data_IF_208244861953
#
_entry.id   IF_208244861953
#
_cell.length_a   1.000
_cell.length_b   1.000
_cell.length_c   1.000
_cell.angle_alpha   90.00
_cell.angle_beta   90.00
_cell.angle_gamma   90.00
#
_symmetry.space_group_name_H-M   'P 1'
#
loop_
_entity.id
_entity.type
_entity.pdbx_description
1 polymer ?
#
# COMPACT_ATOMS: atom_id res chain seq x y z
N UNK A 1 -2.38 -17.05 18.56
CA UNK A 1 -1.06 -16.73 17.71
C UNK A 1 -0.43 -17.75 17.31
N UNK A 2 -0.19 -17.92 15.92
CA UNK A 2 0.58 -18.85 15.49
C UNK A 2 1.42 -18.61 14.92
N UNK A 3 2.67 -19.42 14.65
CA UNK A 3 3.79 -19.95 13.65
C UNK A 3 3.49 -20.09 13.05
N UNK A 4 3.80 -19.44 11.74
CA UNK A 4 3.39 -20.45 9.98
C UNK A 4 4.30 -19.51 9.18
N UNK A 5 3.97 -20.80 7.95
CA UNK A 5 5.04 -20.05 6.60
C UNK A 5 3.71 -18.98 6.07
N UNK A 6 4.54 -17.58 5.81
CA UNK A 6 3.58 -16.47 4.97
C UNK A 6 4.47 -16.34 3.33
N UNK A 7 3.36 -16.62 2.51
CA UNK A 7 4.05 -15.75 1.49
C UNK A 7 3.57 -14.45 1.04
N UNK A 8 4.58 -13.42 0.84
CA UNK A 8 4.36 -12.31 0.37
C UNK A 8 3.92 -12.00 -1.07
N UNK A 9 3.05 -10.90 -1.21
CA UNK A 9 3.17 -10.63 -2.57
C UNK A 9 2.84 -9.29 -2.78
N UNK A 10 3.85 -8.25 -3.69
CA UNK A 10 3.54 -6.68 -3.77
C UNK A 10 3.14 -6.56 -4.98
N UNK A 11 2.96 -5.16 -5.43
CA UNK A 11 2.59 -4.90 -6.52
C UNK A 11 3.56 -4.99 -7.38
N UNK A 12 3.74 -6.06 -8.91
CA UNK A 12 4.16 -5.94 -9.89
C UNK A 12 5.07 -4.18 -9.85
N UNK A 13 6.19 -4.36 -10.45
CA UNK A 13 7.26 -3.66 -10.88
C UNK A 13 7.82 -3.58 -12.36
N UNK A 14 7.71 -4.82 -13.26
CA UNK A 14 8.07 -5.23 -14.50
C UNK A 14 7.59 -4.93 -15.18
N UNK A 15 6.91 -3.83 -15.72
CA UNK A 15 5.74 -2.51 -16.30
C UNK A 15 6.61 -2.90 -17.61
N UNK A 16 5.76 -3.27 -18.63
CA UNK A 16 6.22 -3.51 -20.54
C UNK A 16 6.17 -1.97 -21.09
N UNK A 17 7.25 -1.91 -21.35
CA UNK A 17 7.50 -0.51 -22.09
C UNK A 17 7.67 -0.71 -23.63
N UNK A 18 6.53 0.36 -24.08
CA UNK A 18 6.57 -0.29 -25.81
C UNK A 18 6.85 1.53 -26.62
N UNK A 19 7.96 1.63 -27.35
CA UNK A 19 8.31 2.91 -28.69
C UNK A 19 6.99 3.67 -28.33
N UNK A 20 6.86 5.14 -28.23
CA UNK A 20 5.97 5.98 -28.59
C UNK A 20 6.54 7.89 -28.64
N UNK A 21 5.74 8.27 -29.56
CA UNK A 21 6.32 9.45 -30.52
C UNK A 21 5.48 10.35 -30.26
N UNK A 22 6.58 11.59 -29.68
CA UNK A 22 5.09 12.80 -29.71
C UNK A 22 5.33 13.55 -30.81
N UNK A 23 4.50 14.13 -31.85
CA UNK A 23 4.54 15.00 -32.48
C UNK A 23 4.54 16.04 -32.49
N UNK A 24 4.56 17.54 -32.91
CA UNK A 24 4.33 19.06 -32.47
C UNK A 24 4.23 19.71 -33.52
N UNK A 25 4.69 20.66 -33.82
CA UNK A 25 4.91 22.12 -34.65
C UNK A 25 4.86 23.53 -34.10
N UNK A 26 6.18 24.31 -33.89
CA UNK A 26 6.31 25.12 -33.24
C UNK A 26 6.22 25.98 -34.39
N UNK A 27 5.27 26.99 -34.08
CA UNK A 27 5.05 28.49 -34.94
C UNK A 27 6.06 29.39 -34.43
N UNK A 28 6.36 30.08 -35.31
CA UNK A 28 7.55 31.01 -35.28
C UNK A 28 7.17 32.43 -35.66
N UNK A 29 6.58 33.31 -35.46
CA UNK A 29 5.63 34.69 -35.80
C UNK A 29 6.98 35.50 -35.86
N UNK A 30 7.30 36.20 -37.23
CA UNK A 30 8.75 37.07 -37.52
C UNK A 30 8.20 38.04 -37.60
N UNK A 31 8.55 39.38 -36.96
CA UNK A 31 8.38 41.12 -37.81
C UNK A 31 9.42 40.87 -38.55
N UNK A 32 9.53 41.32 -39.70
CA UNK A 32 10.43 42.20 -40.59
C UNK A 32 10.10 43.42 -41.46
N UNK A 33 10.86 44.43 -40.58
CA UNK A 33 11.08 45.51 -40.94
C UNK A 33 11.90 45.96 -42.11
N UNK A 34 11.91 46.44 -43.01
CA UNK A 34 12.51 46.69 -44.24
C UNK A 34 12.40 48.25 -44.50
N UNK A 35 13.88 48.95 -44.94
CA UNK A 35 14.09 49.91 -45.51
C UNK A 35 15.25 50.45 -46.79
N UNK A 36 14.13 50.38 -47.91
CA UNK A 36 14.62 50.41 -49.52
C UNK A 36 15.22 49.25 -49.45
N UNK A 37 15.21 47.92 -48.97
CA UNK A 37 16.32 47.22 -49.16
C UNK A 37 17.91 47.41 -48.46
N UNK A 38 17.91 48.47 -47.89
CA UNK A 38 19.22 49.06 -47.86
C UNK A 38 19.45 48.20 -46.45
N UNK A 39 18.48 48.46 -45.09
CA UNK A 39 17.91 47.64 -44.08
C UNK A 39 17.22 46.81 -43.77
N UNK A 40 17.23 45.53 -43.57
CA UNK A 40 15.88 44.92 -43.15
C UNK A 40 16.47 43.72 -41.89
N UNK A 41 15.49 44.14 -40.87
CA UNK A 41 15.86 43.77 -39.45
C UNK A 41 14.32 42.60 -39.21
N UNK A 42 14.81 41.52 -38.75
CA UNK A 42 14.23 40.40 -38.53
C UNK A 42 14.12 40.33 -37.14
N UNK A 43 12.90 39.97 -36.46
CA UNK A 43 12.45 40.14 -35.05
C UNK A 43 11.52 38.73 -34.69
N UNK A 44 11.75 38.04 -33.77
CA UNK A 44 10.99 37.02 -33.56
C UNK A 44 9.69 37.83 -32.50
N UNK A 45 8.12 38.04 -32.89
CA UNK A 45 7.63 38.36 -31.68
C UNK A 45 6.80 37.52 -31.34
N UNK A 46 6.85 36.07 -31.54
CA UNK A 46 5.99 34.94 -31.03
C UNK A 46 5.77 33.40 -31.31
N UNK A 47 6.11 32.89 -30.23
CA UNK A 47 6.34 31.24 -30.81
C UNK A 47 5.02 30.37 -30.16
N UNK A 48 4.82 29.87 -30.68
CA UNK A 48 3.46 29.13 -30.42
C UNK A 48 3.48 27.89 -30.88
N UNK A 49 2.96 26.92 -29.84
CA UNK A 49 2.97 25.15 -29.89
C UNK A 49 2.13 25.04 -30.39
N UNK A 50 1.66 23.81 -31.58
CA UNK A 50 0.86 23.43 -31.88
C UNK A 50 0.41 22.00 -32.59
N UNK A 51 -0.50 21.37 -31.81
CA UNK A 51 -0.83 19.98 -32.66
C UNK A 51 -0.74 19.79 -33.64
N UNK A 52 -0.26 18.57 -34.20
CA UNK A 52 -0.28 18.29 -35.59
C UNK A 52 -1.39 17.17 -35.81
N UNK A 53 -2.00 16.57 -37.32
CA UNK A 53 -2.50 15.45 -37.39
C UNK A 53 -2.20 14.45 -37.04
N UNK A 54 -2.69 13.36 -36.56
CA UNK A 54 -2.43 11.96 -36.08
C UNK A 54 -1.39 11.21 -37.34
N UNK A 55 -2.10 11.47 -38.67
CA UNK A 55 -1.73 10.79 -40.21
C UNK A 55 -0.24 11.58 -40.31
N UNK A 56 -0.11 12.78 -40.01
CA UNK A 56 0.83 13.76 -40.27
C UNK A 56 2.25 12.86 -39.31
N UNK A 57 1.69 13.00 -38.12
CA UNK A 57 2.29 12.43 -36.82
C UNK A 57 3.11 10.23 -37.06
N UNK A 58 2.34 10.18 -38.04
CA UNK A 58 2.34 8.79 -38.65
C UNK A 58 3.12 8.56 -39.59
N UNK A 59 2.80 9.35 -40.75
CA UNK A 59 4.13 9.62 -41.63
C UNK A 59 5.60 9.89 -41.63
N UNK A 60 5.53 11.12 -40.88
CA UNK A 60 6.47 11.76 -39.87
C UNK A 60 7.65 10.75 -39.21
N UNK A 61 7.14 9.59 -38.47
CA UNK A 61 7.52 8.77 -38.23
C UNK A 61 8.14 7.72 -39.16
N UNK A 62 7.22 7.06 -39.83
CA UNK A 62 7.02 6.25 -41.20
C UNK A 62 7.92 6.25 -42.10
N UNK A 63 8.17 7.59 -42.41
CA UNK A 63 8.87 7.85 -43.52
C UNK A 63 10.26 8.96 -43.36
N UNK A 64 9.75 9.60 -41.93
CA UNK A 64 10.66 10.53 -41.68
C UNK A 64 10.70 11.95 -42.54
N UNK A 65 9.94 11.73 -43.11
CA UNK A 65 9.35 13.34 -44.04
C UNK A 65 8.01 13.39 -43.71
N UNK A 66 8.10 15.25 -43.67
CA UNK A 66 6.26 15.46 -43.70
C UNK A 66 6.37 16.46 -44.18
N UNK A 67 5.86 16.62 -45.02
CA UNK A 67 4.92 17.63 -46.20
C UNK A 67 6.21 17.95 -47.20
N UNK A 68 6.90 16.89 -47.31
CA UNK A 68 8.35 17.15 -48.48
C UNK A 68 9.10 17.41 -47.69
N UNK A 69 9.22 17.82 -46.65
CA UNK A 69 10.58 18.68 -45.90
C UNK A 69 11.05 16.43 -45.16
N UNK A 70 12.26 16.83 -44.93
CA UNK A 70 12.88 15.56 -44.47
C UNK A 70 13.28 15.75 -43.09
N UNK A 71 13.12 15.11 -41.98
CA UNK A 71 13.32 15.11 -40.62
C UNK A 71 14.58 14.59 -40.42
N UNK A 72 15.80 15.96 -39.82
CA UNK A 72 16.76 15.51 -39.52
C UNK A 72 17.11 15.49 -38.16
N UNK A 73 17.87 14.62 -37.13
CA UNK A 73 17.63 14.09 -36.24
C UNK A 73 18.97 15.33 -35.35
N UNK A 74 18.40 16.40 -34.88
CA UNK A 74 18.81 17.51 -34.23
C UNK A 74 20.12 16.85 -32.90
N UNK A 75 18.97 15.98 -32.13
CA UNK A 75 19.58 15.37 -30.64
C UNK A 75 18.88 13.91 -30.75
N UNK A 76 20.13 13.14 -29.71
CA UNK A 76 18.92 11.99 -29.48
C UNK A 76 17.92 11.90 -29.59
N UNK A 77 17.08 10.74 -30.42
CA UNK A 77 15.49 10.85 -30.04
C UNK A 77 14.80 12.13 -30.52
N UNK A 78 15.54 13.06 -31.37
CA UNK A 78 15.01 14.20 -31.56
C UNK A 78 15.12 14.69 -32.91
N UNK A 79 14.07 14.46 -33.82
CA UNK A 79 14.20 14.83 -35.03
C UNK A 79 13.30 15.99 -35.57
N UNK A 80 14.05 16.89 -35.95
CA UNK A 80 13.42 18.02 -36.59
C UNK A 80 13.42 18.22 -38.12
N UNK A 81 12.71 19.21 -38.55
CA UNK A 81 12.60 19.55 -40.00
C UNK A 81 13.25 20.38 -40.33
N UNK A 82 13.39 21.62 -41.08
CA UNK A 82 14.31 22.29 -41.55
C UNK A 82 13.17 24.24 -40.92
N UNK A 83 13.89 25.10 -40.55
CA UNK A 83 12.39 25.89 -40.88
C UNK A 83 11.49 26.18 -41.93
N UNK A 84 10.16 25.98 -41.97
CA UNK A 84 9.38 25.63 -43.34
C UNK A 84 8.43 27.71 -43.53
N UNK A 85 8.47 27.87 -44.27
CA UNK A 85 8.12 29.84 -44.50
C UNK A 85 6.36 29.15 -45.15
N UNK A 86 5.51 29.48 -43.99
CA UNK A 86 4.11 28.97 -44.30
C UNK A 86 3.29 29.90 -45.32
N UNK A 87 3.77 30.84 -45.55
CA UNK A 87 3.18 31.89 -47.30
C UNK A 87 4.58 32.58 -47.71
N UNK A 88 4.31 32.46 -48.82
CA UNK A 88 5.25 33.57 -49.62
C UNK A 88 5.62 34.65 -49.48
N UNK A 89 6.35 35.21 -48.56
CA UNK A 89 5.76 36.56 -48.29
C UNK A 89 7.07 37.52 -49.14
N UNK A 90 6.41 38.11 -49.94
CA UNK A 90 7.64 39.53 -50.45
C UNK A 90 7.92 40.51 -49.39
N UNK A 91 9.10 40.57 -49.23
CA UNK A 91 9.17 42.24 -48.74
C UNK A 91 8.92 43.23 -48.54
N UNK A 92 8.30 44.22 -48.28
CA UNK A 92 7.60 45.53 -49.01
C UNK A 92 9.25 46.38 -48.84
N UNK A 93 8.63 47.22 -49.78
CA UNK A 93 10.16 48.45 -50.11
C UNK A 93 10.43 49.14 -48.71
N UNK A 94 8.89 49.72 -48.33
CA UNK A 94 9.42 50.26 -47.13
C UNK A 94 8.21 49.99 -45.96
N UNK A 95 8.68 49.24 -44.70
CA UNK A 95 7.88 49.03 -43.33
C UNK A 95 7.57 47.87 -43.15
N UNK A 96 6.63 47.07 -42.30
CA UNK A 96 6.92 46.21 -41.38
C UNK A 96 6.08 45.43 -41.94
N UNK A 97 6.25 44.33 -42.03
CA UNK A 97 5.21 42.68 -42.23
C UNK A 97 5.66 41.30 -41.38
N UNK A 98 4.82 40.99 -40.98
CA UNK A 98 4.92 39.65 -40.38
C UNK A 98 4.84 38.55 -41.23
N UNK A 99 5.63 37.33 -41.13
CA UNK A 99 5.27 36.19 -41.34
C UNK A 99 5.63 35.09 -40.66
N UNK A 100 5.17 33.89 -41.13
CA UNK A 100 5.07 33.05 -39.76
C UNK A 100 6.04 31.78 -40.84
N UNK A 101 6.90 31.03 -39.52
CA UNK A 101 7.75 29.70 -40.19
C UNK A 101 7.27 28.71 -39.38
N UNK A 102 7.20 27.50 -39.47
CA UNK A 102 6.88 26.10 -39.07
C UNK A 102 8.30 25.23 -38.62
N UNK A 103 8.57 24.40 -37.93
CA UNK A 103 8.94 23.78 -37.52
C UNK A 103 8.56 22.43 -37.43
N UNK A 104 8.60 21.49 -37.78
CA UNK A 104 7.77 20.34 -37.19
C UNK A 104 8.87 19.20 -36.11
N UNK A 105 8.50 18.90 -35.22
CA UNK A 105 9.85 17.92 -34.91
C UNK A 105 8.67 16.64 -33.80
N UNK A 106 9.56 15.68 -33.96
CA UNK A 106 9.15 14.15 -33.53
C UNK A 106 10.17 14.00 -32.53
N UNK A 107 9.48 13.48 -31.27
CA UNK A 107 10.05 13.01 -30.24
C UNK A 107 10.53 11.52 -29.55
N UNK A 108 11.13 10.50 -29.98
CA UNK A 108 10.73 9.15 -29.85
C UNK A 108 11.60 8.85 -28.06
N UNK A 109 10.74 8.29 -27.40
CA UNK A 109 10.71 7.91 -26.17
C UNK A 109 9.89 6.78 -25.71
N UNK A 110 9.57 5.97 -24.78
CA UNK A 110 9.16 4.78 -24.56
C UNK A 110 7.80 5.39 -23.65
N UNK A 111 6.51 4.35 -23.43
CA UNK A 111 5.60 4.27 -22.48
C UNK A 111 5.63 3.20 -21.97
N UNK A 112 5.08 3.12 -20.26
CA UNK A 112 5.15 2.70 -19.30
C UNK A 112 3.99 1.88 -19.24
N UNK A 113 3.36 0.87 -19.40
CA UNK A 113 1.83 0.07 -19.73
C UNK A 113 1.50 -0.37 -18.03
N UNK A 114 0.73 0.15 -17.47
CA UNK A 114 0.15 -0.23 -15.79
C UNK A 114 -0.83 -1.28 -16.45
N UNK A 115 -1.84 -0.48 -16.75
CA UNK A 115 -3.06 -1.23 -17.56
C UNK A 115 -3.38 -1.00 -18.59
N UNK A 116 -4.69 -0.97 -18.72
CA UNK A 116 -5.43 -0.62 -20.11
C UNK A 116 -5.55 0.49 -20.60
N UNK A 117 -6.02 1.48 -19.21
CA UNK A 117 -6.20 2.81 -19.26
C UNK A 117 -5.16 3.85 -18.70
N UNK A 118 -3.99 3.09 -17.76
CA UNK A 118 -3.52 3.86 -17.36
C UNK A 118 -2.27 3.70 -18.13
N UNK A 119 -1.62 4.53 -18.62
CA UNK A 119 -0.42 4.85 -19.02
C UNK A 119 0.90 5.68 -18.46
N UNK A 120 1.69 5.64 -18.31
CA UNK A 120 2.69 6.88 -17.94
C UNK A 120 4.08 6.91 -19.21
N UNK A 121 4.15 7.96 -19.12
CA UNK A 121 4.72 8.70 -20.02
C UNK A 121 5.64 10.17 -20.07
N UNK A 122 7.04 10.04 -20.24
CA UNK A 122 7.78 11.23 -20.01
C UNK A 122 7.56 12.45 -21.46
N UNK A 123 7.09 11.63 -22.16
CA UNK A 123 6.36 12.65 -23.35
C UNK A 123 5.22 13.28 -22.94
N UNK A 124 3.96 13.32 -22.01
CA UNK A 124 2.79 13.61 -21.43
C UNK A 124 2.08 13.07 -21.03
N UNK A 125 0.93 13.46 -20.21
CA UNK A 125 0.33 13.05 -19.11
C UNK A 125 -0.56 12.35 -20.05
N UNK A 126 -1.19 11.17 -20.10
CA UNK A 126 -1.80 10.28 -20.75
C UNK A 126 -2.94 10.20 -19.68
N UNK A 127 -3.30 10.00 -18.98
CA UNK A 127 -4.68 9.67 -18.20
C UNK A 127 -5.68 9.53 -18.91
N UNK A 128 -6.38 9.77 -19.64
CA UNK A 128 -7.63 9.61 -20.87
C UNK A 128 -7.14 9.19 -22.08
N UNK A 129 -6.00 8.51 -22.29
CA UNK A 129 -5.47 7.67 -23.19
C UNK A 129 -5.65 6.30 -22.86
N UNK A 130 -6.21 5.13 -23.96
CA UNK A 130 -5.58 4.07 -23.77
C UNK A 130 -5.04 3.44 -24.98
N UNK A 131 -4.17 2.48 -24.34
CA UNK A 131 -3.29 1.35 -24.87
C UNK A 131 -3.67 1.11 -26.31
N UNK A 132 -5.04 0.82 -26.16
CA UNK A 132 -5.38 -0.10 -27.39
C UNK A 132 -5.74 1.05 -29.15
N UNK A 133 -6.00 2.62 -28.61
CA UNK A 133 -6.27 3.36 -29.86
C UNK A 133 -4.57 3.90 -30.26
N UNK A 134 -3.57 3.64 -29.84
CA UNK A 134 -2.26 3.99 -30.49
C UNK A 134 -2.27 5.17 -30.71
N UNK A 135 -2.68 5.93 -30.01
CA UNK A 135 -2.56 7.94 -29.98
C UNK A 135 -2.83 8.16 -29.00
N UNK A 136 -3.02 9.40 -28.67
CA UNK A 136 -3.33 10.33 -27.65
C UNK A 136 -3.53 12.00 -28.21
N UNK A 137 -4.61 12.47 -28.00
CA UNK A 137 -4.40 14.47 -28.26
C UNK A 137 -4.40 15.15 -27.52
N UNK A 138 -3.33 15.49 -27.14
CA UNK A 138 -2.83 16.68 -26.58
C UNK A 138 -3.39 17.63 -26.49
N UNK A 139 -3.12 19.12 -26.04
CA UNK A 139 -3.50 20.67 -26.49
C UNK A 139 -2.56 21.36 -27.56
N UNK A 140 -1.20 20.81 -27.20
CA UNK A 140 0.00 21.01 -27.97
C UNK A 140 0.78 20.31 -28.82
N UNK A 141 0.31 18.90 -28.78
CA UNK A 141 0.89 18.17 -29.21
C UNK A 141 0.19 16.52 -29.61
N UNK A 142 0.66 15.85 -30.29
CA UNK A 142 0.20 14.76 -30.05
C UNK A 142 0.98 12.97 -30.19
N UNK A 143 0.69 12.16 -29.17
CA UNK A 143 1.64 10.85 -29.03
C UNK A 143 1.01 9.91 -29.73
N UNK A 144 1.84 9.41 -30.51
CA UNK A 144 1.49 8.26 -31.42
C UNK A 144 2.35 6.79 -30.75
N UNK A 145 1.74 5.55 -30.24
CA UNK A 145 2.33 4.15 -30.57
C UNK A 145 2.23 3.09 -30.94
N UNK A 146 2.36 2.24 -30.84
CA UNK A 146 1.80 0.49 -31.70
C UNK A 146 0.52 0.26 -30.85
N UNK A 147 -0.40 -0.08 -31.29
CA UNK A 147 -2.16 -0.22 -30.52
C UNK A 147 -1.26 -1.86 -29.97
N UNK A 148 -1.75 -2.01 -28.23
CA UNK A 148 -1.49 -3.37 -28.05
C UNK A 148 -2.92 -3.39 -27.18
N UNK A 149 -3.34 -4.91 -27.72
CA UNK A 149 -4.66 -5.53 -26.08
C UNK A 149 -3.49 -6.14 -25.14
N UNK A 150 -3.51 -5.82 -24.55
CA UNK A 150 -3.12 -6.29 -23.30
C UNK A 150 -4.25 -7.32 -22.75
N UNK A 151 -4.13 -8.45 -22.74
CA UNK A 151 -4.62 -9.32 -21.43
C UNK A 151 -4.71 -9.14 -20.02
N UNK A 152 -5.60 -8.81 -19.09
CA UNK A 152 -5.30 -8.39 -17.32
C UNK A 152 -4.36 -9.81 -17.19
N UNK A 153 -3.60 -9.47 -16.92
CA UNK A 153 -2.53 -10.67 -16.40
C UNK A 153 -2.51 -10.01 -14.47
N UNK A 154 -2.14 -10.95 -13.70
CA UNK A 154 -1.72 -10.78 -12.43
C UNK A 154 -1.51 -9.44 -11.60
N UNK A 155 -1.48 -8.59 -11.26
CA UNK A 155 -0.97 -7.31 -10.49
C UNK A 155 -0.16 -7.45 -9.70
N UNK A 156 0.29 -8.89 -9.07
CA UNK A 156 0.77 -8.89 -8.10
C UNK A 156 1.95 -10.08 -8.45
N UNK A 157 3.03 -9.97 -7.43
CA UNK A 157 4.19 -10.62 -8.10
C UNK A 157 4.47 -11.02 -6.28
N UNK A 158 5.21 -12.51 -6.60
CA UNK A 158 5.73 -13.26 -5.64
C UNK A 158 6.93 -12.61 -4.76
N UNK A 159 7.19 -11.80 -3.83
CA UNK A 159 8.26 -11.65 -3.17
C UNK A 159 9.00 -12.41 -2.14
N UNK A 160 8.72 -13.26 -1.41
CA UNK A 160 8.87 -14.61 -1.43
C UNK A 160 8.17 -14.89 -0.50
N UNK A 161 8.71 -16.54 0.53
CA UNK A 161 8.01 -17.13 1.71
C UNK A 161 8.96 -16.97 2.74
N UNK A 162 8.17 -16.56 4.36
CA UNK A 162 8.84 -16.10 4.93
C UNK A 162 8.45 -16.93 6.54
N UNK A 163 9.07 -17.11 7.53
CA UNK A 163 8.51 -17.77 8.66
C UNK A 163 7.66 -16.22 9.33
N UNK A 164 6.35 -15.97 9.58
CA UNK A 164 5.69 -15.21 10.01
C UNK A 164 5.17 -15.89 11.30
N UNK A 165 4.72 -14.78 12.00
CA UNK A 165 3.99 -15.06 13.16
C UNK A 165 2.65 -14.01 13.31
N UNK A 166 1.51 -15.10 13.22
CA UNK A 166 0.08 -14.58 12.69
C UNK A 166 -0.77 -14.50 14.50
N UNK A 167 -1.29 -13.26 14.11
CA UNK A 167 -2.05 -13.05 15.08
C UNK A 167 -3.85 -12.63 14.57
N UNK A 168 -4.74 -12.09 15.13
CA UNK A 168 -6.28 -11.69 14.52
C UNK A 168 -6.06 -10.28 13.62
N UNK A 169 -5.22 -9.96 13.72
CA UNK A 169 -4.89 -8.36 13.27
C UNK A 169 -3.67 -7.94 12.60
N UNK A 170 -2.29 -8.72 13.23
CA UNK A 170 -0.74 -8.78 12.84
C UNK A 170 -0.77 -9.71 11.95
N UNK A 171 0.71 -9.55 11.27
CA UNK A 171 1.13 -10.60 10.84
C UNK A 171 3.08 -10.06 10.94
N UNK A 172 3.34 -10.73 11.90
CA UNK A 172 4.95 -10.53 11.75
C UNK A 172 6.15 -11.30 11.28
N UNK A 173 7.53 -10.64 10.42
CA UNK A 173 7.85 -11.59 9.90
C UNK A 173 9.34 -11.10 10.75
N UNK A 174 9.82 -11.62 11.53
CA UNK A 174 10.94 -11.73 12.29
C UNK A 174 12.34 -11.44 12.10
N UNK A 175 12.39 -12.26 11.11
CA UNK A 175 13.72 -12.41 10.19
C UNK A 175 13.86 -10.81 9.92
N UNK A 176 13.09 -10.22 9.71
CA UNK A 176 13.36 -8.58 8.52
C UNK A 176 12.59 -7.65 9.37
N UNK A 177 12.46 -7.94 10.78
CA UNK A 177 11.42 -6.84 11.34
C UNK A 177 10.56 -6.63 11.12
N UNK A 178 9.76 -6.90 10.36
CA UNK A 178 8.72 -6.49 9.60
C UNK A 178 7.12 -6.69 9.91
N UNK A 179 6.44 -5.59 10.31
CA UNK A 179 4.79 -6.08 10.73
C UNK A 179 3.88 -5.58 9.82
N UNK A 180 3.09 -6.22 9.49
CA UNK A 180 1.54 -5.85 8.50
C UNK A 180 0.24 -6.08 9.32
N UNK A 181 -0.48 -4.87 8.93
CA UNK A 181 -1.67 -4.86 9.83
C UNK A 181 -2.53 -5.62 8.66
N UNK A 182 -3.62 -6.48 9.16
CA UNK A 182 -5.05 -6.77 8.10
C UNK A 182 -5.85 -5.81 7.89
N UNK A 183 -5.88 -5.20 6.78
CA UNK A 183 -7.04 -4.24 5.85
C UNK A 183 -8.21 -5.04 6.36
N UNK A 184 -9.31 -4.68 6.76
CA UNK A 184 -10.77 -4.89 7.32
C UNK A 184 -11.53 -5.28 5.92
N UNK A 185 -10.88 -4.93 4.48
CA UNK A 185 -11.77 -3.89 3.38
C UNK A 185 -10.96 -5.13 2.08
N UNK A 186 -12.40 -6.42 2.40
CA UNK A 186 -12.09 -7.80 1.85
C UNK A 186 -12.44 -7.48 0.23
N UNK A 187 -13.05 -6.15 -0.35
CA UNK A 187 -13.82 -5.52 -1.56
C UNK A 187 -12.22 -5.32 -2.57
N UNK A 188 -11.51 -4.45 -1.79
CA UNK A 188 -10.12 -4.20 -2.50
C UNK A 188 -9.32 -5.25 -2.54
N UNK A 189 -9.23 -6.32 -1.28
CA UNK A 189 -8.13 -7.60 -1.13
C UNK A 189 -8.96 -8.46 -2.85
N UNK A 190 -10.21 -8.33 -2.71
CA UNK A 190 -11.00 -9.68 -4.32
C UNK A 190 -10.49 -8.76 -5.59
N UNK A 191 -10.72 -7.60 -5.50
CA UNK A 191 -10.32 -6.70 -6.76
C UNK A 191 -9.16 -6.94 -7.51
N UNK A 192 -7.77 -7.15 -6.42
CA UNK A 192 -6.36 -7.36 -6.96
C UNK A 192 -5.68 -8.97 -7.16
N UNK A 193 -6.81 -9.76 -6.38
CA UNK A 193 -6.59 -11.02 -6.73
C UNK A 193 -7.38 -11.68 -7.38
N UNK A 194 -8.24 -10.61 -8.23
CA UNK A 194 -9.26 -10.88 -9.55
C UNK A 194 -8.50 -11.95 -10.31
N UNK A 195 -7.18 -11.38 -11.18
CA UNK A 195 -6.40 -11.95 -12.01
C UNK A 195 -5.26 -13.05 -11.91
N UNK A 196 -5.62 -13.18 -10.40
CA UNK A 196 -4.55 -14.12 -9.93
C UNK A 196 -4.84 -15.14 -9.49
N UNK A 197 -3.52 -16.28 -9.51
CA UNK A 197 -4.71 -17.73 -9.39
C UNK A 197 -3.95 -17.99 -7.72
N UNK A 198 -4.42 -16.87 -6.96
CA UNK A 198 -4.74 -17.06 -5.48
C UNK A 198 -5.73 -16.68 -4.69
N UNK A 199 -5.78 -18.53 -3.89
CA UNK A 199 -7.01 -18.18 -3.97
C UNK A 199 -7.42 -17.56 -2.36
N UNK A 200 -7.03 -17.55 -1.04
CA UNK A 200 -7.14 -17.22 -0.05
C UNK A 200 -6.07 -15.94 0.16
N UNK A 201 -5.74 -14.61 -0.40
CA UNK A 201 -4.68 -13.46 0.16
C UNK A 201 -5.57 -12.78 0.95
N UNK A 202 -4.64 -12.11 2.35
CA UNK A 202 -5.06 -11.22 3.21
C UNK A 202 -4.59 -9.82 2.86
N UNK A 203 -5.14 -8.57 2.44
CA UNK A 203 -4.50 -7.31 2.22
C UNK A 203 -3.93 -6.92 4.07
N UNK A 204 -3.09 -6.21 3.39
CA UNK A 204 -2.56 -5.29 4.91
C UNK A 204 -2.85 -3.45 4.20
N UNK A 205 -2.80 -3.34 5.78
CA UNK A 205 -3.04 -1.32 5.41
C UNK A 205 -1.78 -0.88 4.60
N UNK A 206 -0.52 -1.63 4.61
CA UNK A 206 0.03 -1.41 3.36
C UNK A 206 0.37 -1.60 1.75
N UNK A 207 -1.01 -1.97 1.25
CA UNK A 207 -1.32 -2.66 0.20
C UNK A 207 -0.27 -3.81 -0.22
N UNK A 208 0.49 -4.94 0.44
CA UNK A 208 0.52 -6.23 0.19
C UNK A 208 -0.02 -7.37 0.69
N UNK A 209 -0.33 -8.17 -0.42
CA UNK A 209 -0.89 -9.33 -0.12
C UNK A 209 -0.23 -10.67 0.61
N UNK A 210 -0.92 -11.35 1.75
CA UNK A 210 -0.33 -12.08 2.56
C UNK A 210 -0.89 -13.71 2.45
N UNK A 211 -0.38 -14.66 1.61
CA UNK A 211 -1.07 -15.90 1.62
C UNK A 211 -0.59 -16.97 2.65
N UNK A 212 -1.07 -17.81 3.30
CA UNK A 212 -0.77 -18.72 4.57
C UNK A 212 -0.81 -20.23 3.86
N UNK A 213 0.34 -20.94 3.32
CA UNK A 213 -0.10 -22.12 2.58
C UNK A 213 -0.09 -23.17 3.49
N UNK A 214 0.24 -22.66 4.63
CA UNK A 214 -0.06 -24.05 5.83
C UNK A 214 -1.77 -23.84 5.76
N UNK A 215 -2.87 -22.91 5.76
CA UNK A 215 -3.97 -23.15 6.31
C UNK A 215 -4.68 -23.70 5.40
N UNK A 216 -5.43 -24.85 5.59
CA UNK A 216 -5.99 -25.41 4.62
C UNK A 216 -7.04 -24.26 4.14
N UNK A 217 -7.76 -24.12 2.53
CA UNK A 217 -7.88 -23.33 1.47
C UNK A 217 -9.60 -23.81 2.21
N UNK A 218 -10.21 -24.25 2.38
CA UNK A 218 -11.35 -24.46 3.23
C UNK A 218 -11.92 -23.65 4.23
N UNK A 219 -10.90 -22.86 4.99
CA UNK A 219 -10.93 -22.41 6.51
C UNK A 219 -10.20 -21.03 6.21
N UNK A 220 -11.07 -20.19 6.84
CA UNK A 220 -10.64 -18.59 6.75
C UNK A 220 -9.64 -18.59 7.96
N UNK A 221 -8.48 -17.50 7.88
CA UNK A 221 -7.18 -17.79 8.99
C UNK A 221 -7.42 -17.18 10.24
N UNK A 222 -8.95 -16.34 10.07
CA UNK A 222 -9.78 -15.99 11.41
C UNK A 222 -10.03 -17.21 12.45
N UNK A 223 -10.96 -18.31 11.43
CA UNK A 223 -11.43 -19.56 12.11
C UNK A 223 -10.25 -20.11 12.33
N UNK A 224 -8.87 -20.64 11.52
CA UNK A 224 -7.82 -21.75 12.55
C UNK A 224 -7.05 -21.00 13.01
N UNK A 225 -6.92 -19.67 13.40
CA UNK A 225 -6.49 -18.73 14.98
C UNK A 225 -7.69 -19.36 15.80
N UNK A 226 -8.83 -19.23 15.48
CA UNK A 226 -9.67 -19.36 16.42
C UNK A 226 -9.63 -20.99 17.29
N UNK A 227 -9.37 -21.72 16.68
CA UNK A 227 -9.29 -23.20 16.44
C UNK A 227 -8.05 -23.70 17.08
N UNK A 228 -7.31 -23.24 16.17
CA UNK A 228 -5.96 -23.40 16.60
C UNK A 228 -5.45 -23.04 18.08
N UNK A 229 -6.13 -22.43 18.63
CA UNK A 229 -6.08 -22.17 19.77
C UNK A 229 -6.81 -23.46 20.25
N UNK A 230 -6.10 -24.88 20.58
CA UNK A 230 -6.85 -25.79 21.16
C UNK A 230 -7.46 -25.79 22.54
N UNK A 231 -8.84 -25.78 22.31
CA UNK A 231 -9.38 -25.62 23.92
C UNK A 231 -8.61 -26.75 24.59
N UNK A 232 -7.78 -26.52 25.47
CA UNK A 232 -7.44 -27.76 26.44
C UNK A 232 -8.97 -28.09 26.91
N UNK A 233 -9.33 -29.23 26.81
CA UNK A 233 -10.22 -29.66 27.05
C UNK A 233 -10.46 -29.69 28.74
N UNK A 234 -11.81 -28.25 28.64
CA UNK A 234 -11.79 -27.71 29.98
C UNK A 234 -12.43 -29.78 30.61
N UNK A 235 -11.73 -29.90 31.07
CA UNK A 235 -12.08 -31.13 31.92
C UNK A 235 -13.76 -30.75 32.91
N UNK A 236 -14.23 -31.01 31.25
CA UNK A 236 -16.03 -31.78 32.56
C UNK A 236 -15.82 -32.49 33.10
N UNK A 237 -15.94 -32.79 34.38
CA UNK A 237 -16.40 -33.80 35.07
C UNK A 237 -17.84 -33.77 35.64
N UNK A 238 -18.60 -34.71 35.49
CA UNK A 238 -19.97 -35.11 36.13
C UNK A 238 -19.69 -35.49 37.55
N UNK A 239 -20.46 -34.65 38.18
CA UNK A 239 -20.29 -35.43 39.44
C UNK A 239 -21.92 -36.04 39.62
N UNK A 240 -22.04 -37.29 40.33
CA UNK A 240 -23.54 -37.84 40.57
C UNK A 240 -24.25 -36.82 42.08
N UNK A 241 -24.83 -36.26 42.55
CA UNK A 241 -25.45 -35.74 43.35
C UNK A 241 -26.28 -37.05 44.09
N UNK A 242 -26.74 -36.63 44.88
CA UNK A 242 -27.11 -38.05 46.09
C UNK A 242 -28.72 -38.06 45.55
N UNK A 243 -29.62 -37.79 44.82
CA UNK A 243 -30.09 -37.73 44.07
C UNK A 243 -30.50 -38.49 42.90
N UNK A 244 -29.14 -39.33 42.49
CA UNK A 244 -29.14 -39.57 41.39
C UNK A 244 -28.90 -39.11 39.85
N UNK A 245 -29.10 -37.33 40.05
CA UNK A 245 -28.66 -36.45 38.89
C UNK A 245 -27.47 -36.65 38.65
N UNK A 246 -26.67 -36.45 37.21
CA UNK A 246 -25.41 -35.97 36.63
C UNK A 246 -25.84 -34.62 36.87
N UNK A 247 -25.02 -33.81 37.30
CA UNK A 247 -24.78 -32.24 36.64
C UNK A 247 -23.45 -32.02 36.14
N UNK A 248 -23.06 -31.00 35.00
CA UNK A 248 -21.87 -30.99 34.83
C UNK A 248 -22.00 -29.35 35.24
N UNK A 249 -20.30 -29.72 36.03
CA UNK A 249 -20.16 -28.52 36.17
C UNK A 249 -18.67 -28.29 35.46
N UNK A 250 -18.40 -26.51 34.92
CA UNK A 250 -16.92 -26.05 34.67
C UNK A 250 -16.23 -26.07 35.60
N UNK A 251 -15.45 -26.67 35.80
CA UNK A 251 -13.87 -26.61 36.57
C UNK A 251 -13.33 -25.15 35.88
N UNK A 252 -13.72 -23.72 36.78
CA UNK A 252 -12.78 -22.64 36.38
C UNK A 252 -11.51 -23.21 37.03
N UNK A 253 -10.46 -22.99 35.97
CA UNK A 253 -8.86 -22.74 36.17
C UNK A 253 -8.81 -22.54 37.68
N UNK A 254 -8.05 -23.36 38.71
CA UNK A 254 -7.39 -22.18 39.79
C UNK A 254 -6.26 -21.45 39.16
N UNK A 255 -6.50 -19.87 39.42
CA UNK A 255 -5.86 -18.97 39.27
C UNK A 255 -3.92 -19.38 40.13
N UNK A 256 -3.37 -19.05 39.96
CA UNK A 256 -1.47 -19.35 40.67
C UNK A 256 -1.95 -18.85 41.98
N UNK A 257 -1.68 -19.45 43.50
CA UNK A 257 -2.24 -18.64 44.37
C UNK A 257 -1.49 -17.10 44.45
N UNK A 258 -1.85 -16.19 45.01
CA UNK A 258 -0.63 -15.20 44.76
C UNK A 258 0.53 -15.15 45.52
N UNK A 259 0.73 -15.85 46.56
CA UNK A 259 1.73 -16.32 47.27
C UNK A 259 2.61 -16.99 46.85
N UNK A 260 2.52 -17.95 45.72
CA UNK A 260 3.51 -18.49 44.92
C UNK A 260 3.95 -17.67 44.08
N UNK A 261 3.12 -16.63 43.54
CA UNK A 261 3.62 -15.81 42.43
C UNK A 261 4.68 -14.85 43.17
N UNK A 262 4.11 -13.89 44.47
CA UNK A 262 5.06 -13.28 45.27
C UNK A 262 6.44 -13.76 45.88
N UNK A 263 6.33 -15.18 46.51
CA UNK A 263 7.02 -15.65 47.51
C UNK A 263 7.88 -16.89 46.66
N UNK A 264 7.39 -17.76 45.65
CA UNK A 264 7.99 -18.58 44.79
C UNK A 264 7.91 -20.01 46.17
N UNK A 265 6.91 -19.48 47.51
CA UNK A 265 6.55 -20.67 48.29
C UNK A 265 4.70 -20.77 48.25
N UNK A 266 4.41 -22.03 49.06
CA UNK A 266 3.06 -22.50 49.25
C UNK A 266 3.35 -21.88 50.13
N UNK A 267 3.66 -21.23 51.23
CA UNK A 267 3.45 -20.67 52.59
C UNK A 267 4.17 -19.18 52.34
N UNK A 268 2.80 -18.79 53.51
CA UNK A 268 3.14 -17.05 53.20
C UNK A 268 4.53 -17.33 54.43
N UNK A 269 5.34 -16.51 53.96
CA UNK A 269 6.82 -16.13 54.70
C UNK A 269 6.21 -14.97 55.98
N UNK A 270 6.62 -14.76 57.15
CA UNK A 270 6.43 -13.93 57.96
C UNK A 270 7.02 -12.39 57.13
N UNK A 271 6.29 -11.80 57.09
CA UNK A 271 6.71 -10.18 56.51
C UNK A 271 6.30 -9.15 57.28
N UNK A 272 6.73 -8.06 57.70
CA UNK A 272 6.31 -6.98 58.56
C UNK A 272 4.91 -5.97 57.58
N UNK A 273 3.99 -6.25 58.23
CA UNK A 273 2.81 -5.33 57.58
C UNK A 273 2.65 -3.75 57.79
N UNK A 274 3.25 -3.77 58.97
CA UNK A 274 3.33 -2.36 59.14
C UNK A 274 4.69 -1.68 59.79
N UNK A 275 5.18 -0.77 59.14
CA UNK A 275 4.91 -0.34 57.62
C UNK A 275 5.35 -1.84 56.94
N UNK A 276 4.70 -1.67 55.53
CA UNK A 276 5.05 -2.45 55.12
C UNK A 276 6.32 -2.55 53.67
N UNK A 277 7.59 -2.62 54.16
CA UNK A 277 8.64 -2.79 53.67
C UNK A 277 9.25 -3.71 52.55
N UNK A 278 8.12 -4.62 52.13
CA UNK A 278 8.75 -5.26 51.02
C UNK A 278 8.09 -4.78 49.76
N UNK A 279 9.43 -4.81 48.80
CA UNK A 279 9.27 -4.08 47.94
C UNK A 279 8.44 -4.99 46.46
N UNK A 280 8.18 -6.42 47.32
CA UNK A 280 7.73 -7.38 46.54
C UNK A 280 6.00 -7.09 46.33
N UNK A 281 5.91 -6.68 47.46
CA UNK A 281 4.04 -6.54 48.17
C UNK A 281 3.84 -5.11 47.23
N UNK A 282 4.87 -4.42 47.77
CA UNK A 282 4.49 -2.87 47.30
C UNK A 282 4.63 -2.97 45.33
N UNK A 283 5.17 -3.31 44.83
CA UNK A 283 5.01 -3.53 43.25
C UNK A 283 3.72 -4.27 43.16
N UNK A 284 3.53 -5.38 43.95
CA UNK A 284 2.07 -6.21 43.58
C UNK A 284 1.18 -5.13 43.84
N UNK A 285 1.07 -4.10 45.08
CA UNK A 285 -0.10 -3.23 45.15
C UNK A 285 0.12 -2.25 44.21
N UNK A 286 0.81 -1.77 43.43
CA UNK A 286 1.05 -0.69 42.55
C UNK A 286 0.34 -1.41 41.36
N UNK A 287 0.78 -2.54 40.85
CA UNK A 287 0.43 -3.06 39.57
C UNK A 287 -1.37 -3.71 39.38
N UNK A 288 -1.58 -4.59 40.73
CA UNK A 288 -2.82 -4.65 40.91
C UNK A 288 -4.37 -3.23 41.52
N UNK A 289 -3.15 -2.02 41.67
CA UNK A 289 -4.21 -1.12 41.82
C UNK A 289 -5.24 -1.12 42.99
N UNK A 290 -4.32 -1.61 44.09
CA UNK A 290 -5.12 -1.88 45.61
C UNK A 290 -4.68 -0.82 46.25
N UNK A 291 -6.17 0.22 46.69
CA UNK A 291 -5.73 0.90 47.45
C UNK A 291 -5.67 0.58 49.14
N UNK A 292 -4.54 1.30 49.99
CA UNK A 292 -4.38 0.94 51.14
C UNK A 292 -6.02 0.84 52.24
N UNK A 293 -6.87 1.53 51.86
CA UNK A 293 -8.17 1.23 52.34
C UNK A 293 -8.89 -0.40 51.87
N UNK A 294 -9.14 -0.91 50.98
CA UNK A 294 -9.33 -2.20 50.92
C UNK A 294 -8.12 -3.05 51.89
N UNK A 295 -7.15 -3.12 52.37
CA UNK A 295 -6.70 -4.17 53.32
C UNK A 295 -6.88 -4.01 54.69
N UNK A 296 -7.24 -2.59 54.80
CA UNK A 296 -7.51 -2.80 56.38
C UNK A 296 -8.97 -3.30 56.20
N UNK A 297 -9.90 -2.75 55.85
CA UNK A 297 -11.27 -3.49 56.12
C UNK A 297 -11.27 -5.05 56.56
N UNK A 298 -10.01 -6.00 55.05
CA UNK A 298 -10.50 -7.36 56.17
C UNK A 298 -9.79 -7.90 57.67
N UNK A 299 -9.07 -6.70 57.91
CA UNK A 299 -8.61 -6.86 59.15
C UNK A 299 -8.79 -6.52 59.76
N UNK A 300 -10.25 -5.50 59.89
CA UNK A 300 -11.14 -5.13 61.04
C UNK A 300 -11.86 -6.23 61.49
N UNK A 301 -12.09 -6.86 60.26
CA UNK A 301 -13.09 -7.86 60.17
C UNK A 301 -12.72 -9.45 60.61
N UNK A 302 -11.64 -9.96 60.50
CA UNK A 302 -10.67 -10.97 60.78
C UNK A 302 -10.33 -10.30 62.38
N UNK A 303 -10.07 -9.35 62.70
CA UNK A 303 -9.94 -9.40 64.52
C UNK A 303 -11.27 -9.36 64.86
N UNK A 304 -12.32 -8.93 64.90
CA UNK A 304 -13.55 -8.89 65.01
C UNK A 304 -14.15 -10.23 64.97
N UNK A 305 -14.09 -10.94 64.31
CA UNK A 305 -14.23 -12.82 64.19
C UNK A 305 -13.23 -13.54 65.51
N UNK A 306 -12.28 -12.77 65.96
CA UNK A 306 -11.44 -13.34 66.62
C UNK A 306 -11.59 -13.39 68.23
N UNK A 307 -12.39 -11.99 68.39
CA UNK A 307 -12.94 -12.14 69.67
C UNK A 307 -14.48 -12.32 70.38
N UNK A 308 -14.80 -12.96 69.51
CA UNK A 308 -16.54 -13.53 70.13
C UNK A 308 -16.50 -14.87 70.56
N UNK A 309 -15.31 -15.86 70.60
CA UNK A 309 -15.69 -16.87 70.81
C UNK A 309 -14.48 -18.21 71.98
N UNK A 310 -14.67 -16.56 73.20
CA UNK A 310 -13.98 -17.95 74.31
C UNK A 310 -14.47 -17.35 75.58
N UNK A 311 -15.86 -17.32 76.03
CA UNK A 311 -16.18 -18.00 77.35
C UNK A 311 -17.48 -18.33 77.61
N UNK A 312 -17.06 -19.93 77.73
CA UNK A 312 -18.13 -20.70 79.30
C UNK A 312 -17.91 -21.90 78.64
N UNK A 313 -17.17 -22.80 79.70
CA UNK A 313 -16.70 -22.90 81.22
C UNK A 313 -16.45 -24.83 81.03
N UNK A 314 -15.51 -24.74 81.40
CA UNK A 314 -15.30 -26.32 82.14
C UNK A 314 -16.37 -26.83 83.33
N UNK A 315 -16.17 -28.20 83.27
CA UNK A 315 -17.48 -28.29 83.94
C UNK A 315 -16.33 -28.92 85.53
N UNK A 316 -17.02 -28.85 86.66
CA UNK A 316 -17.23 -29.52 87.18
C UNK A 316 -18.61 -28.84 88.00
#
# INVERSE_FOLDING_TARGET
MIETDAVLYTNRNDYDQIPAYQCYRDLIKISVYNFLYIRTTHQIIGRERLRISITDCTEAVTNKILHGHALTETMPGLLSTPEIDEEDVSLPILGSTIYARSVYSVVTDSITIIDEHTLLSPLGNLDNCTISTGSCILEDDVIIWEPVTIQPTCPLQKVDTFNAIVTLRYVLIPEYDLAFEFNPDYFQAYQLLRFCNITQGYLSTSNHILVFPNIPNNIMLHDFLIRGKNPQRRDTKTLILANNQESDYTLVAREPRLVYQLFNSEELPPFDTHPITDNRLLYAIQTWNVTQQAYVTENIATANSANSTLSLNPAH
#
